data_IF_455392789913
#
_entry.id   IF_455392789913
#
_cell.length_a   1.000
_cell.length_b   1.000
_cell.length_c   1.000
_cell.angle_alpha   90.00
_cell.angle_beta   90.00
_cell.angle_gamma   90.00
#
_symmetry.space_group_name_H-M   'P 1'
#
loop_
_entity.id
_entity.type
_entity.pdbx_description
1 polymer ?
#
# COMPACT_ATOMS: atom_id res chain seq x y z
N UNK A 1 8.55 23.87 -28.86
CA UNK A 1 7.07 23.42 -28.22
C UNK A 1 7.41 21.86 -28.13
N UNK A 2 8.08 21.09 -27.20
CA UNK A 2 7.59 19.78 -26.82
C UNK A 2 6.36 19.37 -26.88
N UNK A 3 5.94 18.48 -27.10
CA UNK A 3 5.02 17.52 -26.93
C UNK A 3 5.10 16.76 -25.70
N UNK A 4 3.93 17.23 -25.11
CA UNK A 4 3.73 16.80 -23.63
C UNK A 4 2.38 14.97 -23.67
N UNK A 5 3.05 14.60 -25.09
CA UNK A 5 2.54 13.08 -24.52
C UNK A 5 2.92 12.13 -23.41
N UNK A 6 1.88 12.41 -22.60
CA UNK A 6 1.92 11.20 -21.57
C UNK A 6 3.20 11.12 -20.62
N UNK A 7 3.87 11.72 -19.47
CA UNK A 7 4.49 11.80 -18.53
C UNK A 7 4.21 9.94 -18.04
N UNK A 8 4.93 8.86 -17.99
CA UNK A 8 4.73 7.54 -16.63
C UNK A 8 4.13 8.63 -15.58
N UNK A 9 3.54 7.47 -15.05
CA UNK A 9 3.24 7.81 -13.60
C UNK A 9 4.30 7.55 -12.85
N UNK A 10 4.67 8.67 -11.62
CA UNK A 10 5.57 8.06 -10.66
C UNK A 10 5.20 7.15 -9.92
N UNK A 11 6.34 6.22 -8.67
CA UNK A 11 5.80 5.71 -8.32
C UNK A 11 4.89 5.85 -7.09
N UNK A 12 4.97 7.06 -6.51
CA UNK A 12 3.75 7.61 -5.52
C UNK A 12 3.03 7.73 -6.31
N UNK A 13 2.46 8.20 -7.68
CA UNK A 13 1.05 8.07 -8.46
C UNK A 13 0.20 6.57 -8.25
N UNK A 14 0.95 5.67 -8.67
CA UNK A 14 0.80 4.18 -9.55
C UNK A 14 0.64 3.66 -7.63
N UNK A 15 1.20 4.01 -6.46
CA UNK A 15 0.81 3.51 -5.34
C UNK A 15 -0.49 4.35 -4.77
N UNK A 16 -0.03 5.96 -4.76
CA UNK A 16 -1.71 6.22 -4.41
C UNK A 16 -2.75 5.72 -5.02
N UNK A 17 -3.07 5.48 -6.22
CA UNK A 17 -3.90 4.40 -7.51
C UNK A 17 -4.31 3.14 -6.85
N UNK A 18 -3.10 2.62 -5.92
CA UNK A 18 -3.52 1.27 -5.64
C UNK A 18 -4.08 1.35 -4.36
N UNK A 19 -3.84 2.39 -3.29
CA UNK A 19 -4.46 2.81 -2.36
C UNK A 19 -5.90 3.04 -2.63
N UNK A 20 -6.21 4.06 -3.19
CA UNK A 20 -7.52 4.13 -3.87
C UNK A 20 -8.85 3.48 -4.04
N UNK A 21 -8.22 1.94 -4.74
CA UNK A 21 -8.64 1.00 -5.33
C UNK A 21 -8.76 0.15 -4.77
N UNK A 22 -7.73 0.10 -3.04
CA UNK A 22 -8.23 -0.98 -1.78
C UNK A 22 -9.41 -0.18 -1.38
N UNK A 23 -9.23 1.07 -1.12
CA UNK A 23 -10.66 1.62 -0.94
C UNK A 23 -11.99 1.04 -1.24
N UNK A 24 -12.13 1.64 -2.89
CA UNK A 24 -12.85 1.36 -3.85
C UNK A 24 -13.27 -0.47 -3.59
N UNK A 25 -12.43 -1.42 -3.04
CA UNK A 25 -12.82 -2.46 -3.38
C UNK A 25 -12.90 -3.20 -1.77
N UNK A 26 -13.60 -2.43 -0.67
CA UNK A 26 -13.70 -2.94 0.65
C UNK A 26 -12.35 -3.14 1.35
N UNK A 27 -10.92 -3.37 0.79
CA UNK A 27 -9.93 -4.02 0.85
C UNK A 27 -9.28 -2.93 2.21
N UNK A 28 -9.73 -1.82 2.06
CA UNK A 28 -9.24 -0.61 3.13
C UNK A 28 -10.18 -0.07 4.00
N UNK A 29 -10.26 0.64 4.96
CA UNK A 29 -11.03 1.46 5.31
C UNK A 29 -11.57 2.74 4.45
N UNK A 30 -12.68 2.84 4.20
CA UNK A 30 -13.60 4.08 3.86
C UNK A 30 -12.81 5.23 4.26
N UNK A 31 -12.74 5.14 5.57
CA UNK A 31 -12.26 6.56 6.05
C UNK A 31 -10.52 6.70 6.23
N UNK A 32 -9.82 6.11 5.52
CA UNK A 32 -8.30 5.73 5.49
C UNK A 32 -7.71 6.83 5.01
N UNK A 33 -7.18 7.92 5.49
CA UNK A 33 -6.10 8.73 4.97
C UNK A 33 -5.03 8.10 3.80
N UNK A 34 -5.80 8.37 2.32
CA UNK A 34 -5.45 8.42 1.42
C UNK A 34 -3.56 8.58 0.89
N UNK A 35 -3.69 10.07 0.93
CA UNK A 35 -2.10 10.36 1.28
C UNK A 35 -1.22 10.29 2.75
N UNK A 36 -1.81 9.98 3.89
CA UNK A 36 -0.87 9.31 4.63
C UNK A 36 -0.55 7.58 4.31
N UNK A 37 -1.47 7.11 3.91
CA UNK A 37 -1.11 5.12 3.48
C UNK A 37 -0.03 5.83 2.18
N UNK A 38 -0.34 6.35 1.34
CA UNK A 38 0.86 6.49 0.15
C UNK A 38 1.77 6.76 0.53
N UNK A 39 2.01 7.68 1.55
CA UNK A 39 3.30 8.53 1.97
C UNK A 39 4.17 7.20 3.09
N UNK A 40 3.39 6.39 3.29
CA UNK A 40 4.20 5.39 4.81
C UNK A 40 4.14 4.48 3.72
N UNK A 41 3.64 3.83 2.57
CA UNK A 41 3.91 2.76 1.83
C UNK A 41 5.57 2.73 0.86
N UNK A 42 5.09 4.22 0.34
CA UNK A 42 6.35 4.61 -0.47
C UNK A 42 7.84 4.97 0.24
N UNK A 43 7.60 5.65 1.70
CA UNK A 43 8.53 5.43 2.82
C UNK A 43 9.19 4.11 2.80
N UNK A 44 8.57 3.14 3.12
CA UNK A 44 8.55 1.89 3.44
C UNK A 44 9.65 1.41 2.36
N UNK A 45 8.84 1.42 0.98
CA UNK A 45 9.78 0.89 0.07
C UNK A 45 10.99 1.15 -0.53
N UNK A 46 11.12 2.46 0.04
CA UNK A 46 12.44 3.53 -0.02
C UNK A 46 13.50 2.88 1.07
N UNK A 47 12.60 2.52 1.90
CA UNK A 47 13.60 2.67 3.44
C UNK A 47 14.05 0.63 3.07
N UNK A 48 13.35 -0.11 2.47
CA UNK A 48 14.02 -1.46 2.19
C UNK A 48 15.09 -1.52 1.54
N UNK A 49 15.51 -0.75 0.23
CA UNK A 49 16.85 -0.71 -0.27
C UNK A 49 17.62 -0.24 0.53
N UNK A 50 17.65 0.48 1.36
CA UNK A 50 18.89 1.07 2.38
C UNK A 50 19.09 -0.51 3.56
N UNK A 51 18.15 -0.76 3.89
CA UNK A 51 17.85 -1.69 4.93
C UNK A 51 18.77 -3.13 4.59
N UNK A 52 18.50 -3.26 3.14
CA UNK A 52 19.26 -4.35 2.77
C UNK A 52 20.30 -4.16 2.11
N UNK A 53 21.15 -3.60 2.18
CA UNK A 53 22.40 -2.75 2.01
C UNK A 53 23.07 -2.77 3.13
N UNK A 54 22.20 -2.57 4.38
CA UNK A 54 23.57 -2.72 5.44
C UNK A 54 23.25 -4.02 6.44
N UNK A 55 22.69 -5.14 5.36
CA UNK A 55 22.79 -6.31 5.38
C UNK A 55 21.68 -7.02 6.60
N UNK A 56 20.52 -6.07 6.36
CA UNK A 56 18.84 -7.24 6.84
C UNK A 56 18.94 -8.37 5.92
N UNK A 57 18.55 -9.49 6.75
CA UNK A 57 18.44 -10.35 5.43
C UNK A 57 17.06 -10.46 5.35
N UNK A 58 17.19 -10.57 3.80
CA UNK A 58 15.97 -10.83 3.20
C UNK A 58 14.65 -11.39 3.33
N UNK A 59 14.54 -12.38 4.44
CA UNK A 59 13.44 -13.00 5.25
C UNK A 59 12.67 -11.79 6.42
N UNK A 60 13.73 -11.47 6.50
CA UNK A 60 13.66 -10.14 7.82
C UNK A 60 12.61 -9.38 7.00
N UNK A 61 13.13 -8.06 5.77
CA UNK A 61 12.24 -7.77 5.32
C UNK A 61 11.11 -8.28 4.33
N UNK A 62 11.19 -9.61 3.96
CA UNK A 62 9.63 -10.07 3.83
C UNK A 62 8.76 -10.25 4.76
N UNK A 63 9.03 -10.40 6.30
CA UNK A 63 8.38 -10.34 7.01
C UNK A 63 7.95 -9.04 7.62
N UNK A 64 8.71 -8.03 7.29
CA UNK A 64 8.55 -6.58 7.66
C UNK A 64 7.50 -5.56 6.42
N UNK A 65 7.50 -6.50 5.53
CA UNK A 65 6.73 -6.29 4.26
C UNK A 65 5.23 -6.57 4.47
N UNK A 66 4.96 -7.99 4.99
CA UNK A 66 4.03 -8.62 5.64
C UNK A 66 2.94 -7.66 6.94
N UNK A 67 4.31 -7.91 7.45
CA UNK A 67 3.73 -6.80 8.91
C UNK A 67 3.00 -5.56 8.46
N UNK A 68 3.30 -4.77 7.23
CA UNK A 68 3.32 -3.52 6.97
C UNK A 68 1.53 -3.78 6.56
N UNK A 69 1.48 -4.95 5.85
CA UNK A 69 -0.14 -5.59 4.55
C UNK A 69 -0.80 -5.80 5.48
N UNK A 70 -0.50 -6.23 7.16
CA UNK A 70 -1.34 -6.32 8.06
C UNK A 70 -2.39 -5.54 8.25
N UNK A 71 -1.88 -3.64 7.89
CA UNK A 71 -2.95 -2.88 7.81
C UNK A 71 -4.32 -3.14 6.81
N UNK A 72 -3.99 -3.65 6.11
CA UNK A 72 -4.73 -4.15 4.45
C UNK A 72 -5.83 -5.30 4.70
N UNK A 73 -5.68 -6.09 5.64
CA UNK A 73 -6.57 -7.08 6.60
C UNK A 73 -7.52 -6.74 7.02
N UNK A 74 -7.70 -5.70 8.17
CA UNK A 74 -8.64 -5.25 9.13
C UNK A 74 -9.59 -4.59 8.33
N UNK A 75 -9.55 -4.05 7.29
CA UNK A 75 -10.94 -3.89 6.32
C UNK A 75 -11.89 -4.85 6.17
N UNK A 76 -11.06 -6.35 5.71
CA UNK A 76 -11.81 -7.33 5.39
C UNK A 76 -12.46 -8.04 6.38
N UNK A 77 -11.56 -7.91 8.15
CA UNK A 77 -12.59 -9.03 8.65
C UNK A 77 -14.47 -8.30 8.96
N UNK A 78 -14.79 -7.18 8.37
CA UNK A 78 -16.06 -6.47 8.45
C UNK A 78 -16.76 -7.10 7.66
N UNK A 79 -17.07 -8.48 7.23
CA UNK A 79 -18.36 -8.83 6.67
C UNK A 79 -19.61 -9.39 7.96
N UNK A 80 -20.59 -8.89 7.92
CA UNK A 80 -21.75 -9.20 8.59
C UNK A 80 -21.87 -10.47 8.08
N UNK A 81 -22.23 -11.74 8.75
CA UNK A 81 -22.98 -12.79 8.65
C UNK A 81 -24.10 -12.82 8.14
N UNK A 82 -24.12 -13.23 6.90
CA UNK A 82 -25.80 -13.30 6.27
C UNK A 82 -26.80 -14.39 7.31
N UNK A 83 -27.65 -13.15 7.90
CA UNK A 83 -28.99 -13.39 8.32
C UNK A 83 -29.17 -14.72 7.79
N UNK A 84 -29.03 -15.70 8.47
CA UNK A 84 -29.50 -17.34 7.80
C UNK A 84 -30.67 -17.25 8.83
N UNK A 85 -31.99 -17.41 7.69
CA UNK A 85 -33.48 -17.57 7.86
C UNK A 85 -32.94 -19.45 7.11
#
# INVERSE_FOLDING_TARGET
MRDRRGATPTDRERIRACVERGIAAGELDADADVDAVTAMIHGFLLGLSTQLRDGVAAATLHSAVDALLLNWRHARSAHPEPDRL
#
